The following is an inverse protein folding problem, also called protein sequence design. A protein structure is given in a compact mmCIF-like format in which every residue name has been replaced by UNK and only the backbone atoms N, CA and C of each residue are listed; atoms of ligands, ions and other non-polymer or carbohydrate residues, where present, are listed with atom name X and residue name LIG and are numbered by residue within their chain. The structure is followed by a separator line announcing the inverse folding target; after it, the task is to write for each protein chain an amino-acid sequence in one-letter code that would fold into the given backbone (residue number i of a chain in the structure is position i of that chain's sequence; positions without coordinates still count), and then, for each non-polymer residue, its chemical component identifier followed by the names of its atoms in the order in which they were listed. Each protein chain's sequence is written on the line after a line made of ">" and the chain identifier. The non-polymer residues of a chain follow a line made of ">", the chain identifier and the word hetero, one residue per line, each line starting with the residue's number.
data_IF_816817824036
#
_entry.id   IF_816817824036
#
_cell.length_a   1.000
_cell.length_b   1.000
_cell.length_c   1.000
_cell.angle_alpha   90.00
_cell.angle_beta   90.00
_cell.angle_gamma   90.00
#
_symmetry.space_group_name_H-M   'P 1'
#
loop_
_entity.id
_entity.type
_entity.pdbx_description
1 polymer ?
#
# COMPACT_ATOMS: atom_id res chain seq x y z
N UNK A 1 -21.61 26.41 12.20
CA UNK A 1 -20.99 24.89 13.07
C UNK A 1 -20.56 24.24 12.48
N UNK A 2 -19.57 23.58 12.36
CA UNK A 2 -18.91 22.40 11.37
C UNK A 2 -19.07 21.22 12.51
N UNK A 3 -19.96 20.26 12.30
CA UNK A 3 -20.04 18.81 13.17
C UNK A 3 -19.04 17.54 11.75
N UNK A 4 -18.38 17.09 12.70
CA UNK A 4 -17.55 16.06 12.03
C UNK A 4 -18.69 14.76 12.08
N UNK A 5 -18.82 14.22 10.75
CA UNK A 5 -19.72 13.24 10.26
C UNK A 5 -18.88 11.88 10.58
N UNK A 6 -17.93 11.68 10.48
CA UNK A 6 -17.06 10.17 10.19
C UNK A 6 -16.04 10.08 11.21
N UNK A 7 -16.36 9.42 12.26
CA UNK A 7 -15.01 9.26 13.01
C UNK A 7 -14.56 7.45 13.03
N UNK A 8 -13.00 7.24 12.64
CA UNK A 8 -12.57 5.72 12.71
C UNK A 8 -11.50 6.14 13.54
N UNK A 9 -11.89 4.75 14.60
CA UNK A 9 -11.12 4.57 15.80
C UNK A 9 -9.76 4.12 15.19
N UNK A 10 -8.58 4.17 15.75
CA UNK A 10 -7.38 4.06 15.85
C UNK A 10 -6.97 2.38 15.54
N UNK A 11 -7.91 1.81 16.51
CA UNK A 11 -7.82 -0.17 16.40
C UNK A 11 -7.71 -0.35 15.19
N UNK A 12 -9.25 0.40 14.61
CA UNK A 12 -9.09 -0.19 13.07
C UNK A 12 -8.31 0.01 11.60
N UNK A 13 -7.19 1.38 11.88
CA UNK A 13 -6.18 1.03 11.25
C UNK A 13 -5.31 0.36 10.72
N UNK A 14 -4.93 0.14 9.50
CA UNK A 14 -3.17 -0.79 9.54
C UNK A 14 -2.23 0.38 9.50
N UNK A 15 -1.13 0.08 10.32
CA UNK A 15 -0.18 1.12 10.63
C UNK A 15 1.05 0.18 11.07
N UNK A 16 2.36 0.30 10.90
CA UNK A 16 3.50 0.51 11.70
C UNK A 16 3.27 -0.80 12.89
N UNK A 17 3.04 0.31 13.81
CA UNK A 17 2.61 -0.39 14.95
C UNK A 17 2.04 -1.29 15.52
N UNK A 18 0.92 -1.51 14.47
CA UNK A 18 0.68 -2.71 14.40
C UNK A 18 1.11 -3.91 13.67
N UNK A 19 1.77 -3.48 12.73
CA UNK A 19 2.74 -4.62 12.15
C UNK A 19 3.48 -5.04 12.86
N UNK A 20 4.69 -4.34 13.89
CA UNK A 20 5.31 -4.98 14.85
C UNK A 20 4.87 -5.44 15.93
N UNK A 21 3.71 -5.29 16.08
CA UNK A 21 3.11 -6.34 17.45
C UNK A 21 2.10 -7.56 16.79
N UNK A 22 2.46 -7.61 15.79
CA UNK A 22 1.93 -9.02 14.57
C UNK A 22 2.45 -10.19 15.14
N UNK A 23 2.42 -11.54 14.52
CA UNK A 23 2.96 -12.24 14.68
C UNK A 23 4.25 -12.75 13.65
N UNK A 24 4.15 -11.87 12.65
CA UNK A 24 5.59 -11.58 11.53
C UNK A 24 6.33 -10.10 12.14
N UNK A 25 6.22 -9.67 13.73
CA UNK A 25 6.88 -8.48 13.88
C UNK A 25 8.26 -8.39 14.03
N UNK A 26 8.95 -9.50 14.32
CA UNK A 26 10.33 -10.15 14.29
C UNK A 26 10.70 -9.91 12.81
N UNK A 27 9.69 -9.37 11.69
CA UNK A 27 10.82 -9.30 10.36
C UNK A 27 11.04 -7.63 10.38
N UNK A 28 10.09 -7.02 10.88
CA UNK A 28 10.63 -5.64 11.09
C UNK A 28 11.60 -5.06 11.08
N UNK A 29 12.66 -5.79 11.89
CA UNK A 29 13.96 -5.08 11.96
C UNK A 29 14.75 -5.60 10.58
N UNK A 30 14.10 -6.52 10.35
CA UNK A 30 15.06 -7.15 8.82
C UNK A 30 14.92 -6.33 7.67
N UNK A 31 13.52 -5.62 7.73
CA UNK A 31 13.06 -5.01 6.69
C UNK A 31 13.98 -3.71 6.95
N UNK A 32 14.16 -3.27 7.96
CA UNK A 32 14.81 -1.47 8.37
C UNK A 32 15.95 -1.99 8.08
N UNK A 33 16.67 -3.09 8.16
CA UNK A 33 18.14 -2.97 7.96
C UNK A 33 18.32 -3.20 6.12
N UNK A 34 17.34 -3.90 5.59
CA UNK A 34 17.24 -3.82 4.32
C UNK A 34 17.25 -2.84 3.32
N UNK A 35 16.37 -2.01 3.68
CA UNK A 35 15.88 -0.97 2.93
C UNK A 35 16.21 0.14 3.92
N UNK A 36 17.10 0.33 4.74
CA UNK A 36 17.94 1.35 5.24
C UNK A 36 18.23 2.62 4.45
N UNK A 37 17.77 3.80 4.61
CA UNK A 37 18.25 4.92 3.91
C UNK A 37 17.13 5.38 2.33
N UNK A 38 16.51 3.94 2.30
CA UNK A 38 15.71 4.52 1.07
C UNK A 38 14.77 5.03 1.77
N UNK A 39 13.87 6.40 0.82
CA UNK A 39 13.10 7.40 1.26
C UNK A 39 11.57 6.92 0.91
N UNK A 40 11.36 5.65 0.74
CA UNK A 40 10.16 4.99 0.68
C UNK A 40 10.16 3.90 1.79
N UNK A 41 10.69 3.55 2.79
CA UNK A 41 11.13 2.51 3.63
C UNK A 41 9.51 2.26 4.37
N UNK A 42 8.77 3.57 4.66
CA UNK A 42 7.69 3.01 5.39
C UNK A 42 6.43 2.97 4.44
N UNK A 43 6.58 3.08 3.18
CA UNK A 43 5.30 2.58 2.30
C UNK A 43 5.73 1.14 2.13
N UNK A 44 6.75 0.69 1.87
CA UNK A 44 7.39 -0.90 1.88
C UNK A 44 6.85 -1.78 2.72
N UNK A 45 7.28 -1.03 3.99
CA UNK A 45 6.86 -1.49 5.67
C UNK A 45 5.18 -1.95 5.59
N UNK A 46 4.27 -1.05 5.06
CA UNK A 46 3.16 -1.15 5.01
C UNK A 46 2.59 -1.87 4.20
N UNK A 47 3.10 -1.93 2.76
CA UNK A 47 2.97 -2.80 1.72
C UNK A 47 3.26 -4.40 1.86
N UNK A 48 4.21 -4.40 2.77
CA UNK A 48 4.60 -6.12 3.20
C UNK A 48 3.61 -6.10 4.23
N UNK A 49 2.83 -5.57 5.09
CA UNK A 49 2.12 -6.06 5.81
C UNK A 49 0.64 -6.36 5.49
N UNK A 50 0.77 -5.03 4.64
CA UNK A 50 -0.66 -5.61 4.16
C UNK A 50 -0.70 -6.55 3.39
N UNK A 51 0.12 -6.53 2.43
CA UNK A 51 -0.48 -7.67 2.19
C UNK A 51 0.20 -9.28 2.55
N UNK A 52 0.68 -9.35 4.03
CA UNK A 52 0.75 -10.45 4.64
C UNK A 52 -0.89 -10.45 5.22
N UNK A 53 -1.64 -9.30 5.73
CA UNK A 53 -3.15 -9.90 6.20
C UNK A 53 -4.16 -10.01 4.81
N UNK A 54 -3.67 -9.98 3.87
CA UNK A 54 -4.32 -10.64 2.64
C UNK A 54 -4.55 -11.75 2.36
N UNK A 55 -2.65 -12.66 2.57
CA UNK A 55 -3.02 -13.91 2.58
C UNK A 55 -3.74 -15.11 3.76
N UNK A 56 -4.06 -13.89 5.04
CA UNK A 56 -4.71 -14.97 6.03
C UNK A 56 -6.08 -15.22 5.64
N UNK A 57 -6.36 -14.53 4.77
CA UNK A 57 -8.12 -14.37 4.29
C UNK A 57 -8.91 -13.98 5.20
N UNK A 58 -9.94 -14.69 5.97
CA UNK A 58 -10.83 -14.54 6.92
C UNK A 58 -10.33 -14.92 8.12
N UNK A 59 -8.86 -15.05 8.64
CA UNK A 59 -8.14 -15.26 9.85
C UNK A 59 -7.95 -13.57 10.01
N UNK A 60 -7.41 -12.88 9.08
CA UNK A 60 -7.06 -11.56 9.45
C UNK A 60 -8.53 -10.15 10.13
N UNK A 61 -8.03 -9.83 10.61
CA UNK A 61 -8.85 -8.69 11.27
C UNK A 61 -9.81 -7.39 10.65
N UNK A 62 -8.81 -7.44 8.96
CA UNK A 62 -8.64 -6.74 8.23
C UNK A 62 -9.37 -7.13 7.23
N UNK A 63 -9.53 -8.68 6.88
CA UNK A 63 -10.65 -9.13 5.95
C UNK A 63 -11.22 -8.51 5.38
N UNK A 64 -12.60 -7.74 6.51
CA UNK A 64 -13.85 -7.17 5.82
C UNK A 64 -13.35 -5.63 5.14
N UNK A 65 -12.19 -5.31 5.41
CA UNK A 65 -12.25 -3.73 4.85
C UNK A 65 -11.50 -4.53 3.33
N UNK A 66 -10.63 -5.66 3.12
CA UNK A 66 -9.85 -6.29 1.75
C UNK A 66 -11.32 -6.60 1.26
N UNK A 67 -12.01 -6.58 1.70
CA UNK A 67 -13.60 -7.32 0.85
C UNK A 67 -14.36 -6.04 0.32
N UNK A 68 -14.10 -5.05 0.56
CA UNK A 68 -14.50 -3.56 0.01
C UNK A 68 -13.44 -2.92 -0.72
N UNK A 69 -12.36 -3.38 -1.19
CA UNK A 69 -11.59 -2.44 -1.86
C UNK A 69 -11.64 -2.55 -3.35
N UNK A 70 -11.27 -1.94 -4.04
CA UNK A 70 -11.39 -2.00 -5.48
C UNK A 70 -9.95 -2.31 -5.83
N UNK A 71 -10.13 -2.77 -7.04
CA UNK A 71 -8.73 -2.21 -7.49
C UNK A 71 -8.32 -1.35 -8.51
N UNK A 72 -6.52 -0.80 -7.60
CA UNK A 72 -6.73 0.80 -8.51
C UNK A 72 -6.37 0.44 -9.63
N UNK A 73 -6.34 1.80 -10.71
CA UNK A 73 -6.31 1.61 -11.62
C UNK A 73 -5.13 2.68 -11.88
N UNK A 74 -3.56 1.41 -11.50
CA UNK A 74 -2.35 2.03 -11.94
C UNK A 74 -1.97 2.10 -12.80
N UNK A 75 -1.05 3.06 -13.65
CA UNK A 75 -0.05 2.93 -14.68
C UNK A 75 0.39 1.89 -15.12
N UNK A 76 1.07 0.94 -14.19
CA UNK A 76 1.57 -0.05 -14.40
C UNK A 76 1.06 -1.03 -14.49
N UNK A 77 -0.46 -0.94 -14.77
CA UNK A 77 -1.41 -1.98 -15.24
C UNK A 77 -2.22 -1.92 -16.57
N UNK A 78 -1.86 -0.31 -17.47
CA UNK A 78 -2.64 0.44 -18.33
C UNK A 78 -2.23 -0.68 -18.96
N UNK A 79 -2.82 -1.18 -20.60
CA UNK A 79 -2.25 -1.48 -21.83
C UNK A 79 -1.56 -0.03 -22.59
N UNK A 80 -1.07 -0.77 -23.13
CA UNK A 80 -0.49 -0.16 -24.67
C UNK A 80 -0.70 1.08 -25.05
N UNK A 81 -2.29 0.99 -25.30
CA UNK A 81 -3.33 1.96 -26.24
C UNK A 81 -3.56 2.62 -25.16
N UNK A 82 -3.78 2.67 -23.84
CA UNK A 82 -4.37 3.36 -22.98
C UNK A 82 -3.07 4.15 -22.42
N UNK A 83 -1.46 4.00 -22.63
CA UNK A 83 -0.44 4.82 -22.64
C UNK A 83 -0.08 5.65 -23.61
N UNK A 84 -0.78 5.05 -24.99
CA UNK A 84 -0.58 5.85 -26.17
C UNK A 84 -1.77 7.22 -26.00
N UNK A 85 -2.50 7.21 -25.28
CA UNK A 85 -3.76 8.50 -25.41
C UNK A 85 -3.00 9.81 -24.65
N UNK A 86 -1.77 9.31 -23.40
CA UNK A 86 -1.05 10.09 -23.22
C UNK A 86 0.08 10.60 -24.32
N UNK A 87 -0.19 12.11 -24.21
CA UNK A 87 0.26 13.19 -24.84
C UNK A 87 1.84 13.13 -24.38
N UNK A 88 2.81 12.75 -25.52
CA UNK A 88 4.21 12.94 -25.44
C UNK A 88 4.49 14.36 -24.44
N UNK A 89 5.45 13.68 -22.89
CA UNK A 89 5.68 14.68 -21.85
C UNK A 89 5.38 14.12 -20.75
N UNK A 90 6.11 15.12 -19.81
CA UNK A 90 7.08 15.04 -18.29
C UNK A 90 6.08 13.40 -17.81
N UNK A 91 5.24 13.60 -17.92
CA UNK A 91 4.19 12.47 -17.46
C UNK A 91 4.35 11.36 -17.79
N UNK A 92 4.17 11.18 -18.88
CA UNK A 92 4.64 9.85 -19.89
C UNK A 92 6.31 9.13 -19.53
N UNK A 93 7.45 10.07 -19.44
CA UNK A 93 8.20 9.71 -19.20
C UNK A 93 8.75 8.88 -17.50
N UNK A 94 7.47 9.49 -17.10
CA UNK A 94 7.70 9.41 -15.48
C UNK A 94 6.88 8.49 -14.94
N UNK A 95 5.84 7.81 -16.18
CA UNK A 95 5.56 6.51 -15.87
C UNK A 95 5.90 5.36 -16.34
N UNK A 96 6.63 5.64 -17.62
CA UNK A 96 7.78 4.71 -17.96
C UNK A 96 8.85 4.47 -17.48
N UNK A 97 9.72 5.41 -16.57
CA UNK A 97 10.56 5.34 -15.23
C UNK A 97 10.31 4.34 -14.25
N UNK A 98 8.54 4.40 -14.16
CA UNK A 98 8.03 3.04 -13.02
C UNK A 98 8.08 2.23 -13.11
N UNK A 99 7.77 1.72 -14.84
CA UNK A 99 7.46 0.74 -15.49
C UNK A 99 8.62 -0.30 -15.50
N UNK A 100 9.94 0.01 -15.94
CA UNK A 100 11.49 -0.37 -15.87
C UNK A 100 12.00 -0.37 -14.93
#
# INVERSE_FOLDING_TARGET
>A
MFESFVHVPVSLTINEERFKKSEIGEIFPKLEELFWGESNFDHVVLIFFVAYQMTLGEDSFWHPYFLTTQDSDLPMLWHDKDLAYLEEGYLKNCILEQIE
#
